data_IF_215345114646
#
_entry.id   IF_215345114646
#
_cell.length_a   1.000
_cell.length_b   1.000
_cell.length_c   1.000
_cell.angle_alpha   90.00
_cell.angle_beta   90.00
_cell.angle_gamma   90.00
#
_symmetry.space_group_name_H-M   'P 1'
#
loop_
_entity.id
_entity.type
_entity.pdbx_description
1 polymer ?
#
# COMPACT_ATOMS: atom_id res chain seq x y z
N UNK A 1 -3.72 27.94 17.24
CA UNK A 1 -5.05 26.87 16.57
C UNK A 1 -4.51 25.64 16.05
N UNK A 2 -5.29 24.70 16.83
CA UNK A 2 -4.52 23.18 16.76
C UNK A 2 -4.90 22.75 15.36
N UNK A 3 -4.13 22.28 15.03
CA UNK A 3 -4.09 21.82 13.85
C UNK A 3 -3.72 19.75 13.75
N UNK A 4 -4.45 19.20 12.88
CA UNK A 4 -4.23 18.07 13.24
C UNK A 4 -3.63 17.42 11.77
N UNK A 5 -2.47 16.84 11.48
CA UNK A 5 -2.18 16.81 10.03
C UNK A 5 -1.73 14.80 10.26
N UNK A 6 -3.07 14.42 9.04
CA UNK A 6 -3.00 13.47 8.54
C UNK A 6 -1.32 12.47 8.55
N UNK A 7 -1.46 11.88 8.84
CA UNK A 7 0.22 10.96 8.03
C UNK A 7 -0.49 9.59 7.50
N UNK A 8 -0.93 9.34 6.48
CA UNK A 8 -1.51 8.05 5.29
C UNK A 8 -0.58 7.10 5.14
N UNK A 9 -0.45 6.32 5.51
CA UNK A 9 0.71 4.93 5.04
C UNK A 9 0.23 3.95 4.46
N UNK A 10 0.57 4.28 3.32
CA UNK A 10 0.13 3.15 2.06
C UNK A 10 1.47 2.40 1.71
N UNK A 11 2.01 1.21 2.49
CA UNK A 11 3.14 0.32 1.83
C UNK A 11 2.77 -0.96 1.74
N UNK A 12 0.98 -0.95 2.03
CA UNK A 12 0.51 -3.16 1.78
C UNK A 12 0.89 -3.39 0.88
N UNK A 13 1.40 -4.48 0.60
CA UNK A 13 1.69 -5.26 -0.76
C UNK A 13 -0.19 -5.91 -0.79
N UNK A 14 -0.37 -6.11 0.35
CA UNK A 14 -1.94 -6.90 -0.14
C UNK A 14 -2.97 -7.93 -0.71
N UNK A 15 -1.53 -9.29 -0.58
CA UNK A 15 -1.46 -10.43 -1.41
C UNK A 15 -2.72 -11.34 -0.41
N UNK A 16 -3.81 -11.14 0.13
CA UNK A 16 -4.41 -11.70 0.71
C UNK A 16 -5.96 -11.90 0.04
N UNK A 17 -6.01 -10.96 -1.31
CA UNK A 17 -6.85 -10.61 -1.77
C UNK A 17 -6.91 -11.24 -3.70
N UNK A 18 -5.80 -11.93 -3.72
CA UNK A 18 -5.83 -12.82 -5.14
C UNK A 18 -6.86 -13.33 -5.30
N UNK A 19 -7.25 -13.26 -6.23
CA UNK A 19 -6.59 -13.06 -7.40
C UNK A 19 -6.89 -11.34 -7.83
N UNK A 20 -7.95 -10.75 -7.14
CA UNK A 20 -8.11 -9.07 -7.08
C UNK A 20 -6.56 -8.29 -7.05
N UNK A 21 -5.73 -8.95 -6.01
CA UNK A 21 -4.31 -7.70 -5.50
C UNK A 21 -3.55 -8.26 -6.60
N UNK A 22 -2.86 -7.54 -6.73
CA UNK A 22 -1.22 -8.07 -7.10
C UNK A 22 -0.49 -7.26 -6.51
N UNK A 23 1.05 -7.66 -7.17
CA UNK A 23 2.20 -6.81 -6.38
C UNK A 23 2.43 -5.52 -7.35
N UNK A 24 1.56 -5.55 -8.74
CA UNK A 24 1.59 -3.77 -9.22
C UNK A 24 0.25 -3.20 -8.71
N UNK A 25 -0.78 -3.90 -8.57
CA UNK A 25 -1.91 -3.36 -8.08
C UNK A 25 -2.99 -4.06 -6.40
N UNK A 26 -1.75 -2.95 -5.54
CA UNK A 26 -2.02 -3.55 -4.10
C UNK A 26 -3.39 -3.05 -3.33
N UNK A 27 -4.33 -4.06 -2.61
CA UNK A 27 -5.27 -3.46 -2.15
C UNK A 27 -5.83 -2.49 -1.90
N UNK A 28 -5.25 -1.34 -1.67
CA UNK A 28 -5.48 -0.23 -0.77
C UNK A 28 -6.19 0.42 -2.05
N UNK A 29 -5.30 0.32 -3.01
CA UNK A 29 -5.83 1.28 -4.48
C UNK A 29 -6.95 0.15 -5.12
N UNK A 30 -7.71 -0.75 -4.98
CA UNK A 30 -8.79 -1.48 -5.36
C UNK A 30 -10.25 -0.98 -5.15
N UNK A 31 -11.20 -0.81 -5.65
CA UNK A 31 -12.45 0.59 -5.29
C UNK A 31 -12.90 -1.82 -4.85
N UNK A 32 -13.14 -1.47 -3.45
CA UNK A 32 -13.88 -3.27 -2.78
C UNK A 32 -15.41 -2.80 -2.92
N UNK A 33 -15.66 -2.30 -2.14
CA UNK A 33 -17.26 -1.48 -2.00
C UNK A 33 -18.12 -0.59 -2.99
N UNK A 34 -17.56 -0.12 -4.10
CA UNK A 34 -17.89 1.05 -5.06
C UNK A 34 -17.53 0.97 -5.81
N UNK A 35 -17.21 2.36 -5.96
CA UNK A 35 -16.57 3.33 -7.02
C UNK A 35 -15.07 3.74 -6.44
N UNK A 36 -14.96 4.07 -5.26
CA UNK A 36 -13.73 4.57 -4.37
C UNK A 36 -12.98 3.62 -3.50
N UNK A 37 -11.79 3.37 -4.06
CA UNK A 37 -10.78 2.50 -3.48
C UNK A 37 -10.24 2.58 -1.57
N UNK A 38 -9.81 1.92 -0.49
CA UNK A 38 -9.74 1.60 0.21
C UNK A 38 -9.04 3.27 0.36
N UNK A 39 -7.63 3.50 -0.08
CA UNK A 39 -7.17 4.58 -0.17
C UNK A 39 -7.72 6.08 -0.30
N UNK A 40 -8.81 5.92 -1.44
CA UNK A 40 -9.58 7.47 -1.40
C UNK A 40 -11.02 7.58 -0.25
N UNK A 41 -11.50 6.13 0.14
CA UNK A 41 -12.50 6.00 1.69
C UNK A 41 -11.59 6.70 2.80
N UNK A 42 -10.46 6.67 3.06
CA UNK A 42 -9.49 6.52 4.01
C UNK A 42 -9.01 8.45 3.84
N UNK A 43 -9.08 8.67 2.67
CA UNK A 43 -9.12 10.37 2.33
C UNK A 43 -9.93 11.48 2.44
N UNK A 44 -11.37 10.88 2.26
CA UNK A 44 -12.66 11.29 2.22
C UNK A 44 -13.30 11.78 3.61
N UNK A 45 -12.98 10.47 4.73
CA UNK A 45 -13.36 10.51 5.73
C UNK A 45 -12.22 11.47 6.72
N UNK A 46 -11.27 12.25 5.97
CA UNK A 46 -10.61 13.12 6.94
C UNK A 46 -11.42 14.49 6.77
N UNK A 47 -11.89 14.59 5.12
CA UNK A 47 -12.54 16.23 4.88
C UNK A 47 -13.50 16.58 5.83
N UNK A 48 -14.36 15.88 6.58
CA UNK A 48 -15.30 16.86 7.05
C UNK A 48 -14.91 17.06 8.72
N UNK A 49 -13.79 16.97 9.22
CA UNK A 49 -13.25 17.26 10.41
C UNK A 49 -12.41 18.65 10.59
N UNK A 50 -13.22 19.87 11.30
CA UNK A 50 -12.71 21.04 11.28
C UNK A 50 -11.11 21.47 11.42
N UNK A 51 -10.63 20.52 12.42
CA UNK A 51 -9.22 20.73 13.04
C UNK A 51 -7.91 19.93 12.11
N UNK A 52 -8.80 19.17 11.00
CA UNK A 52 -7.36 18.17 10.25
C UNK A 52 -7.49 18.82 8.87
N UNK A 53 -6.08 19.07 8.70
CA UNK A 53 -5.61 19.97 7.78
C UNK A 53 -5.75 18.71 6.29
N UNK A 54 -4.81 19.21 5.04
CA UNK A 54 -4.60 18.42 4.28
C UNK A 54 -3.17 16.84 4.76
N UNK A 55 -3.80 15.82 4.18
CA UNK A 55 -2.70 14.57 4.56
C UNK A 55 -1.40 14.90 4.34
N UNK A 56 -0.58 14.23 4.83
CA UNK A 56 1.18 13.81 4.47
C UNK A 56 0.94 12.48 3.96
N UNK A 57 1.02 12.13 2.78
CA UNK A 57 0.99 10.53 2.36
C UNK A 57 2.66 9.78 2.43
N UNK A 58 2.46 8.86 3.08
CA UNK A 58 3.69 8.14 2.72
C UNK A 58 3.52 6.57 2.42
N UNK A 59 4.13 6.32 1.22
CA UNK A 59 3.99 5.01 0.70
C UNK A 59 5.37 4.64 -0.44
N UNK A 60 5.12 3.30 -0.83
CA UNK A 60 6.20 3.00 -2.03
C UNK A 60 6.70 3.67 -3.07
N UNK A 61 7.55 3.76 -3.29
CA UNK A 61 8.26 4.71 -4.54
C UNK A 61 7.14 3.95 -5.53
N UNK A 62 7.26 2.76 -5.80
CA UNK A 62 6.82 1.94 -6.97
C UNK A 62 5.10 2.27 -6.77
N UNK A 63 4.47 2.77 -5.81
CA UNK A 63 3.28 2.85 -6.41
C UNK A 63 2.82 4.51 -6.03
N UNK A 64 3.62 5.11 -6.21
CA UNK A 64 3.82 6.74 -6.59
C UNK A 64 2.56 7.68 -7.36
N UNK A 65 2.33 7.01 -8.21
CA UNK A 65 1.50 7.56 -9.28
C UNK A 65 0.08 6.70 -9.04
N UNK A 66 -0.05 5.85 -8.68
CA UNK A 66 -1.73 5.37 -8.37
C UNK A 66 -1.75 6.21 -7.13
N UNK A 67 -0.85 6.47 -6.12
CA UNK A 67 -1.17 7.62 -4.55
C UNK A 67 -1.76 8.95 -5.72
N UNK A 68 -0.97 9.48 -6.20
CA UNK A 68 -0.73 11.11 -7.21
C UNK A 68 -2.37 10.83 -8.26
N UNK A 69 -2.35 10.01 -8.99
CA UNK A 69 -3.87 9.23 -9.40
C UNK A 69 -4.90 9.50 -8.78
N UNK A 70 -5.13 8.67 -7.60
CA UNK A 70 -6.38 8.83 -6.84
C UNK A 70 -6.49 10.14 -5.74
N UNK A 71 -5.52 10.80 -5.51
CA UNK A 71 -5.88 11.89 -5.17
C UNK A 71 -6.52 13.03 -5.76
N UNK A 72 -6.21 12.62 -7.13
CA UNK A 72 -6.19 14.23 -8.35
C UNK A 72 -8.17 13.55 -8.15
N UNK A 73 -8.53 12.20 -8.68
CA UNK A 73 -9.55 11.59 -8.96
C UNK A 73 -10.75 12.17 -8.18
N UNK A 74 -10.61 12.23 -6.65
CA UNK A 74 -11.44 12.75 -5.51
C UNK A 74 -10.71 14.46 -5.07
N UNK A 75 -9.79 14.93 -5.96
CA UNK A 75 -9.77 16.24 -5.63
C UNK A 75 -9.27 17.06 -4.28
N UNK A 76 -8.41 15.59 -3.96
CA UNK A 76 -8.08 15.70 -2.27
C UNK A 76 -5.94 16.29 -2.74
N UNK A 77 -6.21 17.77 -2.02
CA UNK A 77 -4.86 18.42 -1.30
C UNK A 77 -3.68 17.61 -0.63
N UNK A 78 -2.60 17.53 -0.59
CA UNK A 78 -1.38 17.01 0.14
C UNK A 78 -0.40 17.84 0.62
N UNK A 79 0.13 17.67 1.57
CA UNK A 79 1.15 18.36 2.22
C UNK A 79 2.61 17.63 1.06
N UNK A 80 2.26 16.08 0.76
CA UNK A 80 3.11 16.06 0.18
C UNK A 80 3.09 14.67 0.29
N UNK A 81 4.18 13.94 -0.61
CA UNK A 81 4.16 12.42 -0.80
C UNK A 81 5.53 11.58 -0.29
N UNK A 82 6.04 11.42 0.77
CA UNK A 82 7.02 10.82 1.20
C UNK A 82 7.02 9.45 0.34
N UNK A 83 8.02 9.44 -0.31
CA UNK A 83 8.18 7.89 -1.39
C UNK A 83 9.17 7.20 -0.33
N UNK A 84 9.21 6.00 0.11
CA UNK A 84 9.83 4.96 0.45
C UNK A 84 10.46 4.24 -0.71
N UNK A 85 11.96 3.98 -0.85
CA UNK A 85 12.70 3.60 -1.80
C UNK A 85 12.45 1.94 -1.23
N UNK A 86 12.33 1.57 -0.31
CA UNK A 86 12.11 -0.19 0.40
C UNK A 86 11.41 -0.26 1.35
N UNK A 87 10.40 -1.38 1.99
CA UNK A 87 9.86 -1.08 2.92
C UNK A 87 10.05 -1.12 3.77
N UNK A 88 10.27 -0.51 5.32
CA UNK A 88 10.97 -0.99 6.49
C UNK A 88 9.86 -0.90 7.36
N UNK A 89 8.36 -1.13 7.20
CA UNK A 89 7.30 -1.13 8.23
C UNK A 89 6.84 0.11 8.96
N UNK A 90 5.91 0.49 10.05
CA UNK A 90 5.27 1.67 10.22
C UNK A 90 6.13 2.50 10.67
N UNK A 91 7.47 2.03 11.66
CA UNK A 91 8.27 2.96 12.83
C UNK A 91 8.92 4.28 11.72
N UNK A 92 9.68 3.33 10.89
CA UNK A 92 10.54 4.00 9.78
C UNK A 92 9.30 5.09 8.85
N UNK A 93 8.65 4.68 8.47
CA UNK A 93 7.68 5.12 7.47
C UNK A 93 7.19 7.13 8.44
N UNK A 94 6.46 6.46 9.78
CA UNK A 94 6.04 8.07 10.70
C UNK A 94 7.09 8.68 11.24
N UNK A 95 8.27 8.03 11.18
CA UNK A 95 9.65 8.78 11.49
C UNK A 95 10.28 9.84 10.42
N UNK A 96 10.11 9.55 9.21
CA UNK A 96 10.20 10.56 8.13
C UNK A 96 8.75 11.37 7.69
N UNK A 97 7.87 10.97 8.13
CA UNK A 97 6.46 11.95 8.15
C UNK A 97 6.76 12.89 9.73
N UNK A 98 7.10 12.48 10.67
CA UNK A 98 7.55 13.41 11.65
C UNK A 98 8.45 14.46 11.29
N UNK A 99 9.61 13.77 10.98
CA UNK A 99 11.06 14.87 10.47
C UNK A 99 10.51 15.51 9.58
N UNK A 100 9.95 15.08 8.31
CA UNK A 100 9.58 16.25 7.26
C UNK A 100 8.73 17.28 8.13
N UNK A 101 7.97 16.91 8.73
CA UNK A 101 7.08 18.27 9.23
C UNK A 101 7.65 19.14 10.43
N UNK A 102 8.42 18.53 11.01
CA UNK A 102 9.28 19.27 12.08
C UNK A 102 10.33 20.51 10.67
N UNK A 103 10.76 19.56 9.89
CA UNK A 103 11.21 20.67 8.96
C UNK A 103 10.56 21.88 8.40
N UNK A 104 9.52 21.84 7.99
CA UNK A 104 8.39 22.63 7.95
C UNK A 104 7.84 23.69 8.53
N UNK A 105 8.69 23.61 9.99
CA UNK A 105 8.12 24.38 11.03
C UNK A 105 6.89 24.32 11.33
N UNK A 106 5.75 23.61 10.84
CA UNK A 106 4.92 23.23 11.50
C UNK A 106 4.75 23.19 13.36
N UNK A 107 5.80 22.81 13.93
CA UNK A 107 5.71 22.62 15.45
C UNK A 107 4.88 23.19 16.75
N UNK A 108 4.54 24.58 16.29
CA UNK A 108 3.60 25.61 17.37
C UNK A 108 1.76 24.65 16.96
N UNK A 109 1.78 23.87 18.47
CA UNK A 109 -0.03 23.20 18.02
C UNK A 109 0.07 21.83 17.04
N UNK A 110 0.77 21.45 16.79
CA UNK A 110 0.61 20.41 15.94
C UNK A 110 0.35 18.98 16.18
N UNK A 111 -0.87 18.07 15.69
CA UNK A 111 -0.93 16.80 15.97
C UNK A 111 -0.71 15.88 14.75
N UNK A 112 -0.08 14.68 15.07
CA UNK A 112 -0.08 13.54 14.07
C UNK A 112 -0.85 13.01 14.17
N UNK A 113 -2.33 12.64 13.18
CA UNK A 113 -3.37 11.59 13.25
C UNK A 113 -2.55 10.29 11.95
N UNK A 114 -1.89 9.31 12.35
CA UNK A 114 -1.35 8.30 11.75
C UNK A 114 -2.42 7.23 11.02
N UNK A 115 -2.63 7.19 10.10
CA UNK A 115 -3.48 6.30 9.65
C UNK A 115 -3.35 4.94 8.48
N UNK A 116 -3.33 3.81 8.83
CA UNK A 116 -3.35 2.97 7.75
C UNK A 116 -4.36 3.65 6.46
N UNK A 117 -3.95 3.24 5.39
CA UNK A 117 -4.68 3.50 3.73
C UNK A 117 -5.95 2.51 3.36
N UNK A 118 -5.85 1.29 4.05
CA UNK A 118 -6.70 -0.09 3.86
C UNK A 118 -7.34 -0.62 4.97
N UNK A 119 -7.83 0.40 5.76
CA UNK A 119 -8.90 0.42 6.63
C UNK A 119 -10.11 1.02 6.24
N UNK A 120 -11.26 0.20 6.56
CA UNK A 120 -12.73 0.38 6.62
C UNK A 120 -13.11 1.56 7.88
N UNK A 121 -13.90 2.15 8.37
CA UNK A 121 -14.87 2.77 9.17
C UNK A 121 -15.66 2.96 8.65
N UNK A 122 -17.11 2.58 9.90
CA UNK A 122 -18.18 2.72 8.72
C UNK A 122 -19.40 4.07 9.97
N UNK A 123 -18.80 4.08 10.81
CA UNK A 123 -19.30 5.16 11.48
C UNK A 123 -18.30 6.11 12.30
N UNK A 124 -18.27 7.28 11.35
CA UNK A 124 -17.96 8.40 11.48
C UNK A 124 -17.92 9.11 12.30
N UNK A 125 -18.80 8.96 13.05
CA UNK A 125 -19.36 10.07 14.57
C UNK A 125 -18.80 9.49 15.30
N UNK A 126 -18.79 8.10 15.41
CA UNK A 126 -17.91 7.69 16.59
C UNK A 126 -16.11 7.97 16.53
N UNK A 127 -16.11 8.03 15.37
CA UNK A 127 -14.23 7.78 14.72
C UNK A 127 -13.94 9.51 15.08
N UNK A 128 -14.87 10.50 14.96
CA UNK A 128 -14.69 11.98 15.16
C UNK A 128 -14.66 12.21 16.97
N UNK A 129 -15.37 11.47 17.66
CA UNK A 129 -15.16 11.66 18.91
C UNK A 129 -14.31 10.67 19.49
N UNK A 130 -13.79 9.83 18.76
CA UNK A 130 -12.64 9.09 18.97
C UNK A 130 -11.58 10.11 19.05
N UNK A 131 -11.35 10.62 17.96
CA UNK A 131 -10.47 12.18 17.61
C UNK A 131 -10.34 12.88 18.85
N UNK A 132 -11.52 13.67 19.01
CA UNK A 132 -11.84 14.39 20.07
C UNK A 132 -11.47 14.38 21.25
N UNK A 133 -11.39 13.05 21.74
CA UNK A 133 -11.35 12.59 23.01
C UNK A 133 -9.39 12.29 22.99
N UNK A 134 -8.96 11.87 22.17
CA UNK A 134 -7.66 11.95 21.82
C UNK A 134 -6.01 12.93 22.36
N UNK A 135 -7.12 13.76 21.56
CA UNK A 135 -6.47 15.37 21.06
C UNK A 135 -6.24 16.04 22.70
N UNK A 136 -7.06 16.14 23.87
CA UNK A 136 -6.32 16.77 24.84
C UNK A 136 -5.21 15.79 25.99
N UNK A 137 -5.34 14.31 25.44
CA UNK A 137 -4.43 13.69 25.97
C UNK A 137 -2.77 13.73 24.67
N UNK A 138 -2.90 13.79 23.77
CA UNK A 138 -1.82 13.78 22.84
C UNK A 138 -0.97 15.37 23.26
N UNK A 139 -1.83 16.18 23.60
CA UNK A 139 -1.25 18.00 23.71
C UNK A 139 -0.96 17.40 25.44
N UNK A 140 -0.95 16.78 26.16
CA UNK A 140 -0.39 16.48 27.35
C UNK A 140 1.04 15.57 26.98
N UNK A 141 1.55 15.41 26.00
CA UNK A 141 2.47 14.23 25.47
C UNK A 141 2.32 12.96 25.67
N UNK A 142 1.26 12.71 25.57
CA UNK A 142 0.74 11.24 25.58
C UNK A 142 0.90 10.67 24.14
N UNK A 143 1.09 8.85 23.60
CA UNK A 143 1.27 8.51 22.81
C UNK A 143 -0.31 7.43 22.32
N UNK A 144 -0.94 8.43 21.46
CA UNK A 144 -2.26 7.83 21.82
C UNK A 144 -2.62 6.79 20.35
N UNK A 145 -3.19 5.31 21.08
CA UNK A 145 -3.58 4.54 19.83
C UNK A 145 -5.36 4.07 20.11
N UNK A 146 -5.60 3.59 18.78
CA UNK A 146 -7.21 3.44 18.58
C UNK A 146 -7.35 2.03 19.50
N UNK A 147 -7.40 1.41 19.90
CA UNK A 147 -7.88 0.56 20.03
C UNK A 147 -9.24 0.09 20.02
N UNK A 148 -9.79 -1.28 18.95
CA UNK A 148 -10.90 -1.71 18.12
C UNK A 148 -11.40 -2.44 19.44
N UNK A 149 -13.02 -2.16 19.92
CA UNK A 149 -13.90 -3.39 20.84
C UNK A 149 -13.83 -4.32 19.69
N UNK A 150 -13.01 -5.68 20.54
CA UNK A 150 -13.26 -7.06 20.26
C UNK A 150 -14.72 -7.81 20.24
N UNK A 151 -15.44 -8.27 19.23
CA UNK A 151 -16.58 -9.21 19.11
C UNK A 151 -16.61 -10.57 19.15
N UNK A 152 -15.07 -10.24 18.76
CA UNK A 152 -15.13 -11.96 18.51
C UNK A 152 -13.35 -12.44 18.64
N UNK A 153 -13.01 -13.78 18.86
CA UNK A 153 -11.70 -13.92 19.23
C UNK A 153 -10.78 -13.77 18.12
N UNK A 154 -10.24 -13.35 17.73
CA UNK A 154 -9.80 -12.98 16.31
C UNK A 154 -8.32 -13.21 16.37
N UNK A 155 -7.77 -14.14 15.47
CA UNK A 155 -6.12 -14.63 15.51
C UNK A 155 -5.05 -13.93 14.68
N UNK A 156 -6.00 -13.13 13.72
CA UNK A 156 -5.68 -12.09 12.89
C UNK A 156 -4.86 -10.91 13.36
N UNK A 157 -5.78 -10.46 14.27
CA UNK A 157 -5.09 -9.16 14.80
C UNK A 157 -4.49 -8.89 15.79
N UNK A 158 -3.29 -8.05 15.94
CA UNK A 158 -2.88 -7.27 16.91
C UNK A 158 -3.93 -7.21 18.31
N UNK A 159 -3.48 -7.50 19.74
CA UNK A 159 -4.29 -6.92 21.03
C UNK A 159 -3.42 -6.15 21.54
N UNK A 160 -4.12 -4.53 22.37
CA UNK A 160 -3.41 -4.21 23.18
C UNK A 160 -4.10 -4.60 24.50
N UNK A 161 -3.33 -4.85 25.23
CA UNK A 161 -3.61 -5.25 27.11
C UNK A 161 -4.29 -3.53 27.32
N UNK A 162 -4.80 -3.49 28.08
CA UNK A 162 -4.63 -1.79 28.79
C UNK A 162 -5.63 -1.49 30.45
N UNK A 163 -5.16 -0.95 31.00
CA UNK A 163 -5.62 -0.49 31.90
C UNK A 163 -6.98 -0.06 32.36
N UNK A 164 -7.56 0.43 33.74
CA UNK A 164 -8.49 1.26 33.83
C UNK A 164 -8.28 2.52 33.60
N UNK A 165 -7.20 2.94 33.53
CA UNK A 165 -6.64 4.32 32.89
C UNK A 165 -6.19 4.56 31.60
N UNK A 166 -6.50 3.59 31.20
CA UNK A 166 -6.63 3.83 29.98
C UNK A 166 -4.76 3.58 29.16
N UNK A 167 -3.99 3.03 30.00
CA UNK A 167 -2.42 3.21 29.72
C UNK A 167 -2.52 1.73 29.12
N UNK A 168 -1.51 1.71 28.17
CA UNK A 168 -0.98 0.14 27.35
C UNK A 168 -0.51 -0.66 28.12
N UNK A 169 -0.67 -1.56 28.35
CA UNK A 169 0.00 -2.15 29.19
C UNK A 169 1.21 -3.16 28.53
N UNK A 170 0.56 -4.04 27.21
CA UNK A 170 1.53 -4.71 26.14
C UNK A 170 0.91 -4.62 24.69
N UNK A 171 1.33 -4.79 23.78
CA UNK A 171 1.22 -4.88 22.53
C UNK A 171 1.58 -7.05 22.39
N UNK A 172 0.74 -7.41 22.07
CA UNK A 172 0.62 -8.75 21.60
C UNK A 172 0.02 -9.21 19.98
N UNK A 173 0.97 -9.88 18.95
CA UNK A 173 0.67 -9.70 17.79
C UNK A 173 -0.10 -11.32 18.01
N UNK A 174 -1.22 -11.38 16.90
CA UNK A 174 -1.36 -12.64 16.51
C UNK A 174 -1.83 -13.98 17.91
N UNK A 175 -2.67 -14.19 18.10
CA UNK A 175 -2.63 -14.65 19.58
C UNK A 175 -3.13 -16.03 18.97
N UNK A 176 -2.98 -17.56 19.24
CA UNK A 176 -3.92 -18.75 19.18
C UNK A 176 -5.04 -18.25 19.53
N UNK A 177 -5.86 -18.98 18.67
CA UNK A 177 -7.38 -19.12 19.52
C UNK A 177 -7.94 -19.46 20.76
N UNK A 178 -7.25 -20.02 21.60
CA UNK A 178 -7.68 -20.13 22.84
C UNK A 178 -7.28 -19.27 23.86
N UNK A 179 -6.27 -18.49 23.61
CA UNK A 179 -5.49 -17.35 23.83
C UNK A 179 -6.48 -15.85 23.47
N UNK A 180 -6.66 -15.77 22.08
CA UNK A 180 -7.88 -14.52 22.19
C UNK A 180 -9.34 -15.16 22.28
N UNK A 181 -9.50 -16.13 22.82
CA UNK A 181 -11.07 -16.43 23.87
C UNK A 181 -10.40 -15.53 25.02
N UNK A 182 -9.68 -16.14 26.02
CA UNK A 182 -9.32 -15.70 27.25
C UNK A 182 -9.32 -14.54 27.20
N UNK A 183 -8.60 -13.48 26.32
CA UNK A 183 -8.96 -12.00 25.87
C UNK A 183 -9.62 -11.31 25.34
N UNK A 184 -10.68 -11.77 25.04
CA UNK A 184 -12.31 -11.44 24.74
C UNK A 184 -12.95 -11.51 26.20
N UNK A 185 -12.82 -12.93 26.77
CA UNK A 185 -13.56 -12.80 28.09
C UNK A 185 -13.10 -12.09 29.11
N UNK A 186 -11.85 -11.99 29.09
CA UNK A 186 -11.34 -10.80 30.23
C UNK A 186 -12.03 -9.37 30.19
N UNK A 187 -12.00 -8.63 28.38
CA UNK A 187 -12.65 -7.35 28.30
C UNK A 187 -11.12 -6.24 28.46
N UNK A 188 -9.95 -6.86 29.25
CA UNK A 188 -9.29 -6.44 29.36
C UNK A 188 -7.76 -5.92 28.18
N UNK A 189 -8.63 -6.09 26.74
CA UNK A 189 -8.16 -6.32 25.55
C UNK A 189 -8.94 -5.50 24.52
N UNK A 190 -8.01 -4.87 24.06
CA UNK A 190 -8.25 -4.28 22.49
C UNK A 190 -7.84 -4.51 20.74
N UNK A 191 -8.48 -4.58 19.77
CA UNK A 191 -7.75 -4.97 18.82
C UNK A 191 -6.58 -3.69 17.96
N UNK A 192 -5.67 -4.33 18.03
CA UNK A 192 -4.85 -3.10 17.42
C UNK A 192 -5.33 -2.92 16.15
N UNK A 193 -5.52 -1.12 15.97
CA UNK A 193 -6.14 -0.51 14.78
C UNK A 193 -5.11 -0.40 14.04
N UNK A 194 -3.91 0.00 13.99
CA UNK A 194 -2.62 0.56 13.46
C UNK A 194 -2.76 1.88 13.57
N UNK A 195 -3.39 2.70 14.22
CA UNK A 195 -4.21 4.49 14.09
C UNK A 195 -3.42 4.55 15.30
N UNK A 196 -2.71 6.11 15.24
CA UNK A 196 -2.14 6.51 16.11
C UNK A 196 -2.56 7.95 16.24
N UNK A 197 -2.22 9.00 17.25
CA UNK A 197 -2.20 10.30 17.25
C UNK A 197 -1.11 10.81 18.55
N UNK A 198 -0.36 11.76 18.00
CA UNK A 198 0.56 11.93 19.05
C UNK A 198 1.54 13.55 18.23
N UNK A 199 1.57 14.51 19.46
CA UNK A 199 2.54 15.23 18.99
C UNK A 199 4.17 14.84 18.48
N UNK A 200 4.34 15.58 17.38
CA UNK A 200 5.83 15.18 16.69
C UNK A 200 6.85 15.67 17.58
N UNK A 201 6.87 16.01 18.27
CA UNK A 201 8.11 16.62 19.14
C UNK A 201 8.36 15.09 20.35
N UNK A 202 6.77 14.97 20.85
CA UNK A 202 7.14 13.76 22.00
C UNK A 202 7.48 12.27 21.29
N UNK A 203 6.80 12.08 19.75
CA UNK A 203 7.14 11.23 19.28
C UNK A 203 8.64 10.48 19.28
N UNK A 204 8.87 12.09 18.90
CA UNK A 204 10.97 11.56 18.03
C UNK A 204 11.43 11.31 19.04
N UNK A 205 10.93 12.36 20.37
CA UNK A 205 11.82 11.88 21.72
C UNK A 205 11.87 10.43 22.33
N UNK A 206 10.78 10.16 22.18
CA UNK A 206 10.15 8.45 22.62
C UNK A 206 10.99 7.71 21.61
N UNK A 207 11.02 7.86 20.42
CA UNK A 207 11.85 7.29 19.28
C UNK A 207 13.26 7.41 19.59
N UNK A 208 13.77 8.24 19.99
CA UNK A 208 15.42 8.02 20.14
C UNK A 208 15.32 7.41 21.56
N UNK A 209 14.70 7.36 22.61
CA UNK A 209 15.40 6.88 23.54
C UNK A 209 15.01 5.39 23.86
N UNK A 210 14.05 5.10 22.21
CA UNK A 210 14.47 2.96 22.59
C UNK A 210 14.73 2.74 20.99
N UNK A 211 14.94 3.52 20.17
CA UNK A 211 15.48 3.30 18.70
C UNK A 211 16.06 4.31 18.04
N UNK A 212 17.15 5.09 18.53
CA UNK A 212 17.39 6.24 18.20
C UNK A 212 18.00 5.93 16.68
N UNK A 213 18.70 4.56 16.64
CA UNK A 213 19.18 4.40 14.94
C UNK A 213 17.88 4.56 13.70
N UNK A 214 16.65 4.19 14.22
CA UNK A 214 15.66 4.51 12.92
C UNK A 214 15.59 6.48 13.19
N UNK A 215 15.95 7.47 13.90
CA UNK A 215 15.50 8.78 13.71
C UNK A 215 16.75 9.28 13.10
N UNK A 216 18.15 8.35 13.03
CA UNK A 216 19.55 9.08 12.27
C UNK A 216 19.01 8.70 11.17
N UNK A 217 18.93 7.59 10.94
CA UNK A 217 18.88 7.10 9.65
C UNK A 217 18.08 7.74 8.20
N UNK A 218 16.64 7.91 9.16
CA UNK A 218 15.39 8.69 8.33
C UNK A 218 15.70 10.05 8.65
N UNK A 219 16.48 10.74 9.20
CA UNK A 219 17.04 11.97 9.40
C UNK A 219 18.03 12.23 7.89
N UNK A 220 18.76 11.29 7.86
CA UNK A 220 19.90 11.93 6.74
C UNK A 220 19.07 11.84 5.42
N UNK A 221 18.40 10.48 5.74
CA UNK A 221 17.74 10.37 4.35
C UNK A 221 16.85 11.47 3.65
N UNK A 222 16.30 12.32 4.76
CA UNK A 222 15.24 13.59 4.72
C UNK A 222 16.54 14.83 4.39
N UNK A 223 17.44 14.93 4.57
CA UNK A 223 18.78 16.47 4.36
C UNK A 223 18.61 15.91 3.30
N UNK A 224 19.36 14.55 2.31
CA UNK A 224 19.43 14.12 0.71
C UNK A 224 18.37 14.33 0.20
N UNK A 225 17.18 14.43 0.53
CA UNK A 225 15.67 14.12 -0.38
C UNK A 225 15.33 15.09 -1.68
N UNK A 226 15.14 14.17 -2.57
CA UNK A 226 14.83 15.32 -3.71
C UNK A 226 13.07 15.72 -3.65
N UNK A 227 13.27 17.00 -3.71
CA UNK A 227 12.16 17.22 -4.56
C UNK A 227 11.05 16.84 -5.28
N UNK A 228 10.01 16.93 -6.07
CA UNK A 228 9.87 16.72 -7.12
C UNK A 228 8.05 16.70 -7.45
N UNK A 229 7.41 18.19 -7.84
CA UNK A 229 6.27 18.64 -7.63
C UNK A 229 6.08 18.19 -6.02
N UNK A 230 4.83 17.12 -5.77
CA UNK A 230 3.96 16.65 -4.69
C UNK A 230 4.99 15.51 -3.76
N UNK A 231 6.13 14.98 -4.48
CA UNK A 231 7.07 14.26 -4.45
C UNK A 231 8.06 14.10 -3.55
N UNK A 232 8.09 13.50 -2.45
CA UNK A 232 9.91 13.79 -1.90
C UNK A 232 9.97 12.16 -1.56
N UNK A 233 11.40 12.21 -2.30
CA UNK A 233 12.54 11.20 -2.63
C UNK A 233 13.38 11.04 -1.17
N UNK A 234 12.85 10.30 -0.44
CA UNK A 234 14.48 10.14 0.52
C UNK A 234 15.85 9.46 0.10
N UNK A 235 16.63 9.69 0.45
CA UNK A 235 18.55 8.98 0.08
C UNK A 235 18.05 7.65 0.40
N UNK A 236 17.88 6.55 -0.67
CA UNK A 236 18.00 4.97 -1.00
C UNK A 236 19.04 4.66 0.25
N UNK A 237 19.81 4.94 -0.20
CA UNK A 237 21.12 4.38 0.69
C UNK A 237 21.35 4.45 2.17
N UNK A 238 20.67 5.68 2.45
CA UNK A 238 20.74 6.48 3.98
C UNK A 238 19.49 5.18 4.76
N UNK A 239 18.21 5.53 3.74
CA UNK A 239 17.46 5.07 4.30
C UNK A 239 17.51 3.28 4.64
N UNK A 240 17.95 3.01 3.62
CA UNK A 240 18.01 1.38 3.95
C UNK A 240 18.76 0.69 4.97
N UNK A 241 19.57 1.40 5.46
CA UNK A 241 20.23 1.23 6.90
C UNK A 241 18.82 1.39 8.04
N UNK A 242 17.95 2.12 7.56
CA UNK A 242 16.95 2.07 8.90
C UNK A 242 16.45 0.40 9.13
N UNK A 243 16.53 0.12 10.64
CA UNK A 243 15.74 -0.80 11.43
C UNK A 243 14.09 -0.93 10.67
N UNK A 244 14.15 -2.33 10.06
CA UNK A 244 12.95 -2.25 9.65
C UNK A 244 12.03 -3.56 10.62
N UNK A 245 11.16 -2.43 11.55
CA UNK A 245 10.22 -2.43 12.40
C UNK A 245 8.95 -2.00 12.85
N UNK A 246 8.27 -2.48 13.28
CA UNK A 246 6.98 -1.38 13.45
C UNK A 246 6.56 -0.77 14.88
N UNK A 247 6.13 0.43 15.05
CA UNK A 247 5.65 1.33 15.92
C UNK A 247 5.43 0.72 17.08
N UNK A 248 4.65 -0.67 17.14
CA UNK A 248 4.28 -0.98 18.09
C UNK A 248 5.28 -1.36 18.96
N UNK A 249 6.36 -2.35 18.50
CA UNK A 249 7.47 -2.72 19.29
C UNK A 249 8.57 -1.66 19.27
N UNK A 250 8.89 -0.71 18.15
CA UNK A 250 9.55 0.08 18.55
C UNK A 250 9.82 1.13 19.63
N UNK A 251 8.56 1.47 20.03
CA UNK A 251 8.06 2.84 20.52
C UNK A 251 6.80 2.36 21.83
N UNK A 252 5.88 2.23 21.19
CA UNK A 252 4.06 1.98 21.85
C UNK A 252 4.66 1.03 23.24
N UNK A 253 4.78 -0.13 22.56
CA UNK A 253 5.00 -1.58 23.96
C UNK A 253 6.48 -0.71 25.24
N UNK A 254 6.86 -0.01 24.73
CA UNK A 254 8.58 0.09 25.89
C UNK A 254 7.92 1.85 26.71
N UNK A 255 7.04 2.45 26.09
CA UNK A 255 7.03 3.88 26.55
C UNK A 255 5.61 3.84 27.41
N UNK A 256 6.25 4.57 28.74
CA UNK A 256 4.87 5.06 29.72
C UNK A 256 4.12 5.72 29.54
N UNK A 257 4.45 6.44 28.22
CA UNK A 257 3.34 7.82 27.44
C UNK A 257 1.97 6.64 26.70
N UNK A 258 2.37 5.82 26.12
CA UNK A 258 1.55 4.86 25.55
C UNK A 258 0.05 5.13 26.32
N UNK A 259 -1.07 5.66 25.71
CA UNK A 259 -2.63 5.64 26.05
C UNK A 259 -3.37 4.93 24.82
N UNK A 260 -4.70 4.37 25.42
CA UNK A 260 -5.56 3.89 24.46
C UNK A 260 -6.75 3.98 24.50
N UNK A 261 -7.50 4.68 23.65
CA UNK A 261 -8.66 5.24 22.99
C UNK A 261 -9.48 4.20 22.59
N UNK A 262 -10.58 3.33 23.37
CA UNK A 262 -11.55 2.21 22.63
C UNK A 262 -12.38 3.15 21.63
N UNK A 263 -12.55 2.17 20.75
CA UNK A 263 -13.17 2.49 18.99
C UNK A 263 -14.21 1.67 18.83
N UNK A 264 -15.26 1.73 18.87
CA UNK A 264 -16.28 1.23 18.35
C UNK A 264 -16.95 1.92 17.20
N UNK A 265 -16.46 1.90 15.75
CA UNK A 265 -16.89 2.50 14.61
C UNK A 265 -16.86 1.60 13.50
N UNK A 266 -17.56 0.16 13.71
CA UNK A 266 -17.50 -0.45 12.70
C UNK A 266 -15.89 -0.80 11.79
N UNK A 267 -15.20 -1.33 12.38
CA UNK A 267 -13.90 -0.63 11.43
C UNK A 267 -13.57 -2.21 11.23
N UNK A 268 -12.95 -2.27 10.34
CA UNK A 268 -12.36 -3.67 9.39
C UNK A 268 -10.79 -3.46 8.36
N UNK A 269 -10.08 -4.44 8.72
CA UNK A 269 -8.84 -4.10 8.19
C UNK A 269 -8.71 -4.51 7.18
N UNK A 270 -9.79 -5.16 6.36
CA UNK A 270 -9.88 -6.18 5.05
C UNK A 270 -8.29 -7.02 4.49
N UNK A 271 -8.46 -7.75 5.71
CA UNK A 271 -7.58 -8.65 5.36
C UNK A 271 -7.57 -9.83 4.64
N UNK A 272 -8.80 -10.07 4.07
CA UNK A 272 -9.04 -11.30 3.89
C UNK A 272 -10.56 -11.31 2.74
N UNK A 273 -10.73 -12.23 1.91
CA UNK A 273 -12.43 -12.23 1.44
C UNK A 273 -13.69 -12.03 2.49
N UNK A 274 -13.46 -12.68 3.60
CA UNK A 274 -14.52 -12.97 4.45
C UNK A 274 -14.95 -11.63 4.70
N UNK A 275 -13.51 -10.27 5.24
CA UNK A 275 -14.07 -9.13 5.39
C UNK A 275 -14.54 -8.47 4.30
N UNK A 276 -14.30 -8.65 2.59
CA UNK A 276 -15.54 -7.79 1.79
C UNK A 276 -16.57 -8.34 1.78
N UNK A 277 -16.83 -9.92 2.27
CA UNK A 277 -18.36 -10.27 2.26
C UNK A 277 -19.24 -9.28 3.35
N UNK A 278 -18.58 -9.82 4.72
CA UNK A 278 -19.15 -8.70 6.06
C UNK A 278 -19.08 -7.45 5.94
N UNK A 279 -18.68 -6.58 4.92
CA UNK A 279 -18.68 -5.49 4.82
C UNK A 279 -19.76 -5.17 3.37
N UNK A 280 -19.21 -5.69 2.74
CA UNK A 280 -20.44 -6.19 1.23
C UNK A 280 -21.76 -5.97 1.66
N UNK A 281 -23.08 -5.55 0.41
CA UNK A 281 -23.76 -5.02 0.93
C UNK A 281 -24.99 -6.55 0.12
N UNK A 282 -25.24 -7.62 1.20
CA UNK A 282 -25.54 -8.62 1.43
C UNK A 282 -27.03 -8.21 0.51
N UNK A 283 -27.82 -9.58 -0.47
CA UNK A 283 -29.30 -9.03 -0.73
C UNK A 283 -30.18 -10.27 0.17
N UNK A 284 -31.66 -10.49 -0.27
CA UNK A 284 -32.25 -10.97 0.79
C UNK A 284 -31.58 -12.82 1.40
N UNK A 285 -30.89 -13.27 0.02
CA UNK A 285 -30.16 -14.40 0.48
C UNK A 285 -28.94 -14.65 1.27
N UNK A 286 -28.50 -13.82 1.51
CA UNK A 286 -26.92 -13.19 2.32
C UNK A 286 -25.71 -13.50 1.02
N UNK A 287 -26.39 -13.18 -0.12
CA UNK A 287 -25.46 -13.11 -0.98
C UNK A 287 -24.94 -11.74 -1.34
N UNK A 288 -23.57 -11.56 -1.38
CA UNK A 288 -22.54 -10.02 -1.68
C UNK A 288 -22.54 -10.13 -3.80
N UNK A 289 -22.74 -9.70 -4.22
CA UNK A 289 -22.32 -9.88 -5.66
C UNK A 289 -21.96 -8.85 -6.12
N UNK A 290 -20.93 -9.03 -6.98
CA UNK A 290 -20.18 -7.54 -7.60
C UNK A 290 -19.82 -8.10 -9.09
N UNK A 291 -19.99 -7.58 -10.32
CA UNK A 291 -20.07 -7.84 -11.90
C UNK A 291 -21.13 -8.26 -12.27
N UNK A 292 -21.24 -9.03 -13.02
CA UNK A 292 -21.83 -9.46 -14.01
C UNK A 292 -22.17 -11.00 -13.43
N UNK A 293 -23.51 -11.09 -12.35
CA UNK A 293 -23.63 -12.48 -11.44
C UNK A 293 -24.80 -12.89 -11.88
N UNK A 294 -25.19 -14.61 -12.28
CA UNK A 294 -26.22 -14.91 -11.55
C UNK A 294 -26.28 -15.93 -10.32
N UNK A 295 -27.12 -16.11 -9.71
CA UNK A 295 -27.57 -16.52 -8.44
C UNK A 295 -28.57 -17.51 -8.30
N UNK A 296 -28.53 -18.65 -8.39
CA UNK A 296 -29.97 -19.40 -7.94
C UNK A 296 -30.08 -20.83 -7.16
N UNK A 297 -30.45 -20.51 -6.30
CA UNK A 297 -31.01 -21.64 -5.03
C UNK A 297 -29.37 -21.31 -4.39
N UNK A 298 -28.91 -20.30 -4.09
CA UNK A 298 -27.43 -20.21 -3.43
C UNK A 298 -27.45 -19.14 -2.57
N UNK A 299 -27.08 -19.31 -1.41
CA UNK A 299 -26.69 -18.12 0.22
C UNK A 299 -25.62 -18.42 0.41
N UNK A 300 -25.49 -16.95 1.24
CA UNK A 300 -24.33 -16.85 2.01
C UNK A 300 -22.83 -16.63 1.50
N UNK A 301 -22.88 -16.10 -0.35
CA UNK A 301 -22.25 -16.29 -1.20
C UNK A 301 -21.22 -14.88 -1.26
N UNK A 302 -19.93 -14.79 -1.72
CA UNK A 302 -19.17 -13.51 -1.92
C UNK A 302 -19.07 -13.92 -3.61
N UNK A 303 -19.66 -13.00 -4.53
CA UNK A 303 -18.75 -13.50 -6.09
C UNK A 303 -18.72 -12.38 -6.59
N UNK A 304 -17.25 -12.00 -7.54
CA UNK A 304 -16.64 -11.19 -7.46
C UNK A 304 -16.59 -11.75 -9.38
N UNK A 305 -16.82 -10.40 -9.73
CA UNK A 305 -16.32 -10.79 -11.66
C UNK A 305 -16.20 -9.34 -11.47
N UNK A 306 -15.08 -9.27 -12.37
CA UNK A 306 -14.12 -8.46 -13.36
C UNK A 306 -14.33 -8.33 -14.71
N UNK A 307 -14.89 -9.51 -15.53
CA UNK A 307 -15.24 -8.99 -16.79
C UNK A 307 -16.56 -10.29 -17.56
N UNK A 308 -16.52 -11.20 -16.84
CA UNK A 308 -17.28 -12.65 -17.28
C UNK A 308 -18.73 -12.62 -16.69
N UNK A 309 -19.57 -13.30 -16.92
CA UNK A 309 -20.71 -13.93 -16.41
C UNK A 309 -20.15 -15.19 -15.67
N UNK A 310 -20.28 -15.03 -14.21
CA UNK A 310 -20.54 -15.71 -13.07
C UNK A 310 -21.62 -16.15 -12.55
N UNK A 311 -21.67 -17.24 -13.03
CA UNK A 311 -23.25 -18.35 -12.42
C UNK A 311 -23.14 -18.95 -11.62
N UNK A 312 -23.69 -19.24 -10.40
CA UNK A 312 -24.12 -19.82 -9.05
C UNK A 312 -25.25 -20.86 -9.33
N UNK A 313 -25.33 -21.88 -9.08
CA UNK A 313 -26.38 -22.81 -8.65
C UNK A 313 -26.54 -23.94 -7.52
N UNK A 314 -26.99 -23.65 -6.53
CA UNK A 314 -27.10 -24.54 -5.31
C UNK A 314 -26.10 -25.02 -4.27
N UNK A 315 -25.46 -23.13 -4.30
CA UNK A 315 -24.15 -23.48 -3.86
C UNK A 315 -23.78 -22.56 -2.44
N UNK A 316 -23.43 -23.02 -1.22
CA UNK A 316 -23.95 -21.53 0.06
C UNK A 316 -22.13 -21.61 0.46
N UNK A 317 -21.89 -20.25 1.06
CA UNK A 317 -20.83 -20.19 1.98
C UNK A 317 -19.65 -20.10 1.16
N UNK A 318 -19.67 -19.94 -0.24
CA UNK A 318 -17.96 -19.75 -0.94
C UNK A 318 -18.34 -18.27 -1.48
N UNK A 319 -16.62 -18.15 -1.69
CA UNK A 319 -15.67 -16.91 -2.66
C UNK A 319 -15.58 -17.24 -3.70
N UNK A 320 -16.06 -16.69 -4.60
CA UNK A 320 -16.13 -16.82 -6.35
C UNK A 320 -15.66 -15.52 -6.76
N UNK A 321 -14.06 -15.22 -7.18
CA UNK A 321 -13.38 -13.93 -7.96
C UNK A 321 -13.08 -14.48 -9.03
N UNK A 322 -13.29 -14.20 -10.25
CA UNK A 322 -13.44 -13.57 -11.39
C UNK A 322 -12.35 -12.98 -12.02
N UNK A 323 -11.34 -12.96 -12.36
CA UNK A 323 -10.37 -11.27 -12.67
C UNK A 323 -9.89 -12.20 -14.48
N UNK A 324 -9.48 -11.31 -15.24
CA UNK A 324 -9.12 -11.50 -16.54
C UNK A 324 -8.57 -12.82 -16.85
N UNK A 325 -7.17 -12.96 -15.72
CA UNK A 325 -6.09 -13.87 -15.82
C UNK A 325 -6.39 -15.12 -14.93
N UNK A 326 -7.61 -14.83 -13.75
CA UNK A 326 -7.39 -15.89 -12.74
C UNK A 326 -8.88 -15.95 -12.32
N UNK A 327 -9.18 -16.89 -11.49
CA UNK A 327 -10.67 -17.40 -10.92
C UNK A 327 -10.26 -18.41 -9.73
N UNK A 328 -10.38 -17.28 -8.72
CA UNK A 328 -10.66 -18.45 -7.05
C UNK A 328 -12.08 -18.45 -6.77
N UNK A 329 -11.64 -20.01 -6.47
CA UNK A 329 -13.16 -20.24 -5.99
C UNK A 329 -12.64 -20.89 -4.19
N UNK A 330 -13.09 -20.67 -3.14
CA UNK A 330 -12.87 -21.06 -1.75
C UNK A 330 -14.09 -21.01 -0.92
N UNK A 331 -14.12 -21.96 -0.17
CA UNK A 331 -15.14 -22.11 1.07
C UNK A 331 -14.58 -20.50 1.83
N UNK A 332 -15.71 -19.84 2.54
CA UNK A 332 -15.14 -18.69 3.19
C UNK A 332 -14.31 -18.98 4.28
N UNK A 333 -14.56 -19.85 5.32
CA UNK A 333 -13.78 -20.32 6.22
C UNK A 333 -12.28 -20.64 5.60
N UNK A 334 -11.97 -20.99 4.30
CA UNK A 334 -10.58 -20.83 4.45
C UNK A 334 -9.93 -20.08 3.67
N UNK A 335 -10.35 -18.96 3.59
CA UNK A 335 -9.87 -17.85 3.09
C UNK A 335 -8.87 -17.32 3.23
N UNK A 336 -8.21 -17.53 4.37
CA UNK A 336 -7.18 -17.21 4.69
C UNK A 336 -5.87 -18.12 4.30
N UNK A 337 -6.07 -18.94 3.46
CA UNK A 337 -5.20 -20.21 2.82
C UNK A 337 -4.83 -19.70 1.27
N UNK A 338 -5.66 -18.58 0.86
CA UNK A 338 -5.25 -18.35 -0.39
C UNK A 338 -3.96 -17.91 -0.27
N UNK A 339 -3.28 -17.03 0.64
CA UNK A 339 -2.09 -17.19 0.19
C UNK A 339 -0.97 -18.36 0.19
N UNK A 340 -1.10 -19.74 0.35
CA UNK A 340 -0.81 -20.91 0.01
C UNK A 340 -1.05 -21.37 -1.71
N UNK A 341 -1.77 -20.60 -2.25
CA UNK A 341 -2.19 -20.53 -3.94
C UNK A 341 -1.24 -19.70 -4.07
N UNK A 342 -1.25 -18.72 -3.73
CA UNK A 342 -0.41 -17.75 -4.47
C UNK A 342 0.98 -17.93 -3.94
N UNK A 343 1.65 -18.58 -2.50
CA UNK A 343 2.80 -19.49 -2.66
C UNK A 343 3.05 -20.51 -3.52
N UNK A 344 2.15 -21.17 -3.92
CA UNK A 344 2.02 -22.88 -4.84
C UNK A 344 2.37 -22.30 -6.17
N UNK A 345 1.60 -21.17 -6.81
CA UNK A 345 1.67 -20.71 -7.74
C UNK A 345 3.31 -20.42 -8.38
N UNK A 346 4.01 -19.93 -7.36
CA UNK A 346 5.22 -20.16 -7.65
C UNK A 346 6.24 -21.08 -7.70
N UNK A 347 5.90 -22.21 -6.87
CA UNK A 347 6.70 -23.81 -6.73
C UNK A 347 5.76 -24.50 -8.24
N UNK A 348 4.36 -24.08 -8.45
CA UNK A 348 4.17 -24.99 -9.47
C UNK A 348 4.91 -24.52 -10.95
N UNK A 349 5.43 -23.62 -11.39
CA UNK A 349 6.36 -23.55 -12.18
C UNK A 349 7.23 -24.44 -12.16
N UNK A 350 7.67 -24.59 -10.41
CA UNK A 350 9.06 -25.13 -10.50
C UNK A 350 8.85 -26.62 -10.48
N UNK A 351 7.46 -27.04 -9.97
CA UNK A 351 7.16 -28.10 -10.09
C UNK A 351 6.83 -29.43 -11.64
N UNK A 352 6.48 -28.35 -12.72
CA UNK A 352 6.00 -28.39 -13.99
C UNK A 352 7.06 -28.70 -14.54
N UNK A 353 8.44 -28.50 -14.21
CA UNK A 353 9.86 -28.12 -14.97
C UNK A 353 10.27 -29.94 -14.20
N UNK A 354 9.95 -30.41 -13.16
CA UNK A 354 10.63 -31.63 -12.66
C UNK A 354 9.74 -32.46 -13.39
N UNK A 355 8.25 -32.67 -13.48
CA UNK A 355 7.61 -33.14 -13.58
C UNK A 355 7.00 -34.00 -15.43
N UNK A 356 6.99 -33.13 -16.18
CA UNK A 356 6.91 -32.65 -17.13
C UNK A 356 8.38 -32.93 -18.33
N UNK A 357 9.32 -32.90 -17.59
CA UNK A 357 10.41 -32.43 -18.24
C UNK A 357 10.37 -31.19 -18.92
N UNK A 358 9.49 -30.31 -18.98
CA UNK A 358 9.52 -29.04 -19.69
C UNK A 358 10.17 -28.45 -18.63
N UNK A 359 10.50 -26.96 -19.67
CA UNK A 359 11.54 -25.91 -19.06
C UNK A 359 10.60 -24.69 -19.22
N UNK A 360 9.28 -24.64 -18.60
CA UNK A 360 9.11 -23.04 -17.80
C UNK A 360 10.14 -22.05 -16.88
N UNK A 361 10.55 -21.39 -17.45
CA UNK A 361 11.26 -20.51 -16.83
C UNK A 361 10.54 -19.00 -17.38
N UNK A 362 10.31 -18.39 -15.66
CA UNK A 362 9.84 -17.25 -15.59
C UNK A 362 11.03 -16.28 -16.14
N UNK A 363 10.66 -15.42 -17.16
CA UNK A 363 11.54 -14.36 -17.53
C UNK A 363 10.94 -12.76 -17.11
N UNK A 364 11.94 -12.01 -16.17
CA UNK A 364 11.77 -11.26 -16.24
C UNK A 364 12.10 -9.69 -17.08
N UNK A 365 11.71 -8.85 -18.12
CA UNK A 365 12.24 -8.16 -18.81
C UNK A 365 12.47 -7.08 -17.81
N UNK A 366 13.24 -5.98 -18.26
CA UNK A 366 13.49 -4.75 -17.91
C UNK A 366 12.39 -3.64 -18.81
N UNK A 367 12.64 -2.53 -19.01
CA UNK A 367 11.72 -1.53 -20.11
C UNK A 367 11.69 -2.02 -20.80
N UNK A 368 10.69 -2.52 -21.75
CA UNK A 368 10.78 -3.31 -22.89
C UNK A 368 10.43 -1.54 -24.12
N UNK A 369 10.90 -1.62 -25.23
CA UNK A 369 10.41 -0.93 -26.21
C UNK A 369 10.39 -2.04 -27.74
N UNK A 370 9.73 -1.49 -28.69
CA UNK A 370 9.85 -1.94 -30.06
C UNK A 370 8.62 -1.64 -31.18
N UNK A 371 8.26 -2.55 -32.51
CA UNK A 371 8.22 -1.87 -33.13
C UNK A 371 6.40 -1.73 -33.20
N UNK A 372 5.70 -2.04 -31.87
CA UNK A 372 4.70 -2.72 -31.73
C UNK A 372 3.73 -2.03 -30.69
N UNK A 373 5.07 -0.80 -29.86
CA UNK A 373 4.51 -0.29 -28.63
C UNK A 373 3.83 0.43 -28.57
N UNK A 374 2.81 0.53 -27.87
CA UNK A 374 1.71 1.33 -27.50
C UNK A 374 2.41 3.33 -27.27
N UNK A 375 2.03 4.21 -28.16
CA UNK A 375 2.48 5.34 -28.06
C UNK A 375 1.33 6.56 -28.00
N UNK A 376 0.52 6.25 -27.15
CA UNK A 376 -0.64 6.97 -26.39
C UNK A 376 -0.03 7.80 -25.14
N UNK A 377 -0.18 8.59 -25.44
CA UNK A 377 0.71 10.03 -24.30
C UNK A 377 -0.19 9.40 -22.68
N UNK A 378 -1.01 9.13 -22.80
CA UNK A 378 -1.45 8.96 -21.10
C UNK A 378 -1.64 7.79 -20.67
N UNK A 379 -1.13 6.00 -21.65
CA UNK A 379 -0.79 5.12 -21.04
C UNK A 379 0.22 3.96 -21.83
N UNK A 380 0.98 4.96 -22.08
CA UNK A 380 2.21 4.53 -22.70
C UNK A 380 3.66 4.54 -21.79
N UNK A 381 4.61 3.34 -21.64
CA UNK A 381 5.36 3.37 -21.14
C UNK A 381 6.65 4.69 -21.17
N UNK A 382 7.66 4.88 -20.84
CA UNK A 382 8.31 6.39 -20.85
C UNK A 382 8.85 6.58 -22.07
N UNK A 383 9.48 5.13 -22.66
CA UNK A 383 10.32 5.30 -24.11
C UNK A 383 9.49 5.65 -25.16
N UNK A 384 7.96 5.30 -25.52
CA UNK A 384 7.25 5.46 -26.24
C UNK A 384 6.77 6.87 -26.25
N UNK A 385 6.49 7.43 -24.77
CA UNK A 385 5.99 8.41 -24.53
C UNK A 385 6.72 9.62 -25.01
N UNK A 386 8.11 9.44 -24.84
CA UNK A 386 8.85 10.16 -25.00
C UNK A 386 9.82 9.89 -26.53
N UNK A 387 9.57 9.46 -26.93
CA UNK A 387 9.58 8.69 -29.01
C UNK A 387 7.84 9.83 -29.43
N UNK A 388 7.29 9.38 -28.41
CA UNK A 388 6.02 10.65 -29.04
C UNK A 388 5.86 11.58 -29.43
N UNK A 389 6.38 12.59 -28.10
CA UNK A 389 6.46 13.52 -27.73
C UNK A 389 7.65 14.40 -28.55
N UNK A 390 8.81 13.63 -28.54
CA UNK A 390 9.68 14.03 -29.54
C UNK A 390 9.40 14.35 -31.06
N UNK A 391 8.94 13.51 -31.45
CA UNK A 391 8.20 13.72 -33.15
C UNK A 391 7.05 14.50 -33.04
N UNK A 392 5.96 14.89 -32.11
CA UNK A 392 4.77 16.10 -32.20
C UNK A 392 5.86 17.29 -31.74
N UNK A 393 7.06 17.13 -30.92
CA UNK A 393 7.86 18.48 -30.91
C UNK A 393 8.20 18.53 -32.19
N UNK A 394 9.09 18.21 -32.93
CA UNK A 394 9.28 17.71 -34.09
C UNK A 394 8.00 18.19 -35.58
N UNK A 395 7.19 17.91 -35.41
CA UNK A 395 6.42 18.52 -35.97
C UNK A 395 5.58 19.52 -35.43
N UNK A 396 5.62 20.25 -34.61
CA UNK A 396 5.55 21.73 -34.21
C UNK A 396 6.25 22.57 -34.50
N UNK A 397 7.58 22.06 -34.60
CA UNK A 397 8.81 23.02 -34.67
C UNK A 397 9.06 23.46 -33.36
N UNK A 398 8.95 23.10 -32.28
CA UNK A 398 9.36 23.12 -31.00
C UNK A 398 10.98 22.84 -30.76
N UNK A 399 11.86 24.17 -29.91
CA UNK A 399 12.91 24.06 -30.56
C UNK A 399 13.46 22.82 -28.25
N UNK A 400 12.57 22.83 -27.82
CA UNK A 400 12.75 22.62 -26.31
C UNK A 400 11.44 21.38 -26.28
N UNK A 401 12.36 19.92 -26.03
CA UNK A 401 11.26 19.12 -25.55
C UNK A 401 10.99 18.87 -23.93
N UNK A 402 10.07 19.17 -23.16
CA UNK A 402 9.81 18.55 -21.78
C UNK A 402 9.25 17.77 -21.59
N UNK A 403 10.97 17.23 -20.82
CA UNK A 403 10.68 16.12 -19.70
C UNK A 403 10.03 15.93 -18.60
N UNK A 404 9.63 15.57 -17.93
CA UNK A 404 8.77 15.52 -16.39
C UNK A 404 9.81 15.11 -15.54
N UNK A 405 10.29 15.38 -14.51
CA UNK A 405 10.86 14.82 -13.33
C UNK A 405 12.60 15.44 -13.54
N UNK A 406 13.59 15.38 -13.04
CA UNK A 406 15.46 15.39 -12.89
C UNK A 406 15.87 15.08 -13.69
N UNK A 407 15.64 13.50 -14.69
CA UNK A 407 16.20 13.25 -15.62
C UNK A 407 16.98 12.42 -15.07
N UNK A 408 17.53 12.31 -13.62
CA UNK A 408 18.38 11.48 -13.59
C UNK A 408 18.00 9.93 -12.57
N UNK A 409 16.97 9.79 -13.08
CA UNK A 409 16.11 8.22 -12.92
C UNK A 409 16.75 7.36 -13.62
N UNK A 410 17.69 6.64 -13.77
CA UNK A 410 18.18 5.34 -14.39
C UNK A 410 17.20 4.25 -14.72
N UNK A 411 16.90 3.65 -16.14
CA UNK A 411 16.20 2.74 -16.41
C UNK A 411 16.68 2.05 -17.59
N UNK A 412 16.61 0.37 -17.58
CA UNK A 412 17.29 -0.17 -18.23
C UNK A 412 15.93 -0.72 -19.52
N UNK A 413 16.56 -0.47 -20.93
CA UNK A 413 15.65 -0.56 -22.13
C UNK A 413 15.95 -1.98 -22.71
N UNK A 414 15.28 -2.78 -22.66
CA UNK A 414 15.25 -4.16 -23.53
C UNK A 414 14.79 -3.96 -25.02
N UNK A 415 15.14 -4.05 -25.88
CA UNK A 415 14.27 -3.95 -27.55
C UNK A 415 13.68 -5.72 -27.42
N UNK A 416 12.67 -5.48 -27.71
CA UNK A 416 11.73 -6.59 -27.98
C UNK A 416 11.99 -7.69 -28.84
N UNK A 417 12.77 -7.13 -29.35
CA UNK A 417 13.42 -8.52 -30.50
C UNK A 417 14.91 -9.21 -29.76
N UNK A 418 15.54 -8.63 -29.20
CA UNK A 418 16.06 -8.98 -27.88
C UNK A 418 15.74 -9.86 -26.70
N UNK A 419 14.63 -9.48 -26.26
CA UNK A 419 13.92 -10.06 -25.24
C UNK A 419 13.44 -11.47 -26.34
N UNK A 420 12.90 -11.38 -27.37
CA UNK A 420 12.50 -12.43 -27.91
C UNK A 420 13.39 -13.39 -28.12
N UNK A 421 14.51 -13.34 -29.01
CA UNK A 421 15.72 -13.68 -28.74
C UNK A 421 16.06 -14.26 -27.91
N UNK A 422 16.42 -13.88 -26.29
CA UNK A 422 16.52 -14.27 -24.85
C UNK A 422 15.53 -15.27 -24.88
N UNK A 423 14.87 -14.89 -24.85
CA UNK A 423 13.47 -16.05 -24.69
C UNK A 423 14.17 -17.62 -25.53
N UNK A 424 14.34 -17.41 -26.87
CA UNK A 424 14.48 -18.38 -27.79
C UNK A 424 15.69 -19.32 -27.54
N UNK A 425 17.09 -18.39 -26.50
CA UNK A 425 18.16 -18.83 -26.26
C UNK A 425 17.78 -19.62 -25.04
N UNK A 426 17.14 -19.10 -24.17
CA UNK A 426 16.83 -19.78 -22.55
C UNK A 426 15.85 -20.85 -22.65
N UNK A 427 15.08 -21.47 -23.69
CA UNK A 427 14.19 -22.09 -24.21
C UNK A 427 15.28 -23.25 -24.70
N UNK A 428 16.34 -22.88 -25.79
CA UNK A 428 17.35 -23.90 -26.33
C UNK A 428 18.24 -24.08 -25.10
N UNK A 429 18.87 -23.16 -24.07
CA UNK A 429 20.00 -23.51 -23.41
C UNK A 429 19.77 -24.35 -22.24
N UNK A 430 18.66 -25.00 -21.84
CA UNK A 430 18.22 -25.55 -20.51
C UNK A 430 18.13 -24.97 -19.61
N UNK A 431 17.89 -23.52 -18.95
CA UNK A 431 17.84 -22.99 -17.92
C UNK A 431 16.98 -23.58 -16.62
N UNK A 432 17.91 -23.95 -15.99
CA UNK A 432 17.36 -24.59 -14.80
C UNK A 432 16.48 -23.90 -12.99
N UNK A 433 16.45 -22.32 -13.31
CA UNK A 433 16.12 -21.29 -12.06
C UNK A 433 14.80 -20.70 -12.08
N UNK A 434 13.95 -20.56 -11.26
CA UNK A 434 12.94 -20.57 -11.61
C UNK A 434 12.65 -18.79 -12.06
N UNK A 435 13.42 -18.43 -11.79
CA UNK A 435 13.20 -16.38 -12.20
C UNK A 435 14.36 -15.89 -12.75
N UNK A 436 14.39 -15.50 -14.35
CA UNK A 436 15.21 -14.88 -14.59
C UNK A 436 15.32 -13.32 -15.10
N UNK A 437 16.06 -12.50 -14.59
CA UNK A 437 16.06 -11.24 -14.89
C UNK A 437 16.54 -11.07 -16.66
N UNK A 438 15.98 -10.13 -17.41
CA UNK A 438 16.62 -10.11 -18.57
C UNK A 438 16.76 -8.81 -19.20
N UNK A 439 18.27 -8.36 -19.49
CA UNK A 439 18.21 -7.07 -19.55
C UNK A 439 19.74 -6.98 -20.23
N UNK A 440 19.79 -5.70 -20.95
CA UNK A 440 21.08 -5.52 -21.50
C UNK A 440 22.57 -5.16 -20.15
N UNK A 441 22.07 -5.09 -19.43
CA UNK A 441 23.51 -4.89 -17.93
C UNK A 441 23.54 -3.48 -18.21
N UNK A 442 23.11 -2.71 -19.24
CA UNK A 442 23.72 -1.08 -18.92
C UNK A 442 22.28 -0.58 -18.61
N UNK A 443 22.00 0.47 -17.39
CA UNK A 443 20.92 1.37 -17.39
C UNK A 443 21.31 3.09 -17.93
N UNK A 444 20.31 3.34 -18.44
CA UNK A 444 20.74 4.96 -18.71
C UNK A 444 19.73 5.86 -18.14
N UNK A 445 20.20 6.67 -17.77
CA UNK A 445 19.21 7.79 -17.00
C UNK A 445 17.92 8.48 -17.88
N UNK A 446 17.38 9.40 -17.51
CA UNK A 446 15.92 9.48 -18.60
C UNK A 446 16.49 10.83 -19.63
N UNK A 447 17.60 11.70 -19.10
CA UNK A 447 17.79 12.55 -19.47
C UNK A 447 18.71 11.80 -20.40
N UNK A 448 19.66 10.68 -20.35
CA UNK A 448 20.70 10.25 -21.39
C UNK A 448 19.49 9.82 -22.39
N UNK A 449 18.63 9.05 -22.06
CA UNK A 449 17.32 8.67 -22.94
C UNK A 449 16.84 9.74 -23.98
N UNK A 450 16.77 10.65 -23.18
CA UNK A 450 15.65 11.99 -23.87
C UNK A 450 16.61 12.69 -25.03
N UNK A 451 18.05 12.78 -24.13
CA UNK A 451 19.24 13.33 -25.40
C UNK A 451 19.20 12.72 -26.29
N UNK A 452 19.08 11.44 -25.98
CA UNK A 452 19.81 10.01 -27.17
C UNK A 452 18.48 10.65 -28.31
N UNK A 453 17.33 10.20 -27.67
CA UNK A 453 15.97 10.22 -28.55
C UNK A 453 16.17 11.71 -29.60
N UNK A 454 16.83 12.40 -28.86
CA UNK A 454 16.34 14.14 -29.20
C UNK A 454 17.80 14.87 -30.19
N UNK A 455 18.93 13.78 -29.80
CA UNK A 455 20.65 14.18 -30.94
C UNK A 455 20.06 12.97 -31.79
N UNK A 456 19.22 12.48 -32.21
CA UNK A 456 17.81 12.01 -33.47
C UNK A 456 17.85 12.86 -34.37
N UNK A 457 17.76 14.30 -33.86
CA UNK A 457 16.72 15.16 -34.16
C UNK A 457 16.80 16.80 -33.12
N UNK A 458 17.52 17.40 -33.05
CA UNK A 458 17.77 18.60 -32.28
C UNK A 458 17.73 18.79 -30.96
N UNK A 459 18.89 19.39 -30.30
CA UNK A 459 19.23 19.57 -28.79
C UNK A 459 17.96 20.05 -27.64
N UNK A 460 18.48 18.90 -26.67
CA UNK A 460 17.64 19.02 -25.29
C UNK A 460 18.07 20.17 -24.42
N UNK A 461 17.12 20.95 -23.50
CA UNK A 461 17.36 21.70 -22.83
C UNK A 461 17.09 21.60 -21.15
#
# INVERSE_FOLDING_TARGET
MLTIIPVVLSGGSGTRLWPLSRKQRPKQFIPLFGEKSLFQMTLERLQDHAEISCPLIVCNEEHRFMVAEQLREINVKTQGIILEPIGRNTAPAITLAALYLKKQNLQKDTLLLVLPADHIIQNLTTFYQAINTAIPLAQQGNLVTFGIVPHSPETGYGYIQHDTQHHVRRFVEKPDLITAQSYLASGDYLWNSGMFMFDTKTYLEELDNYQSEILKFCGQSLEECELDKDFIRVNTAKFRQSPDISIDYAVMEKTDKAKVIPLDAGWNDVGAWSAVWEVGKANESGNVLRGDVLSYDSTNNLIYSEQRLVAVVGVHDLVVVDTKDATLVAHKDHVQQVKQIVDQLNVLCEAYNAQYGRQYVSVMPTNLYGSNDNYDLETSHVLPALLRKAHEAKLRGDKELVVWGTGTPRREFLYVDDLADACVFLMEQGYAGSLLNIGTGQDVTIRELAETIMDGGADCV
#
